data_IF_332281232760
#
_entry.id   IF_332281232760
#
_cell.length_a   1.000
_cell.length_b   1.000
_cell.length_c   1.000
_cell.angle_alpha   90.00
_cell.angle_beta   90.00
_cell.angle_gamma   90.00
#
_symmetry.space_group_name_H-M   'P 1'
#
loop_
_entity.id
_entity.type
_entity.pdbx_description
1 polymer ?
#
# COMPACT_ATOMS: atom_id res chain seq x y z
N UNK A 1 -15.79 -27.64 21.64
CA UNK A 1 -16.34 -27.11 20.65
C UNK A 1 -15.42 -25.56 20.09
N UNK A 2 -15.07 -25.71 18.82
CA UNK A 2 -14.53 -24.81 18.01
C UNK A 2 -13.62 -23.89 18.04
N UNK A 3 -11.94 -24.46 18.15
CA UNK A 3 -10.99 -23.41 18.32
C UNK A 3 -11.01 -23.44 16.56
N UNK A 4 -10.49 -21.94 15.95
CA UNK A 4 -9.86 -22.06 14.96
C UNK A 4 -10.79 -21.89 13.42
N UNK A 5 -11.57 -20.37 13.56
CA UNK A 5 -12.38 -19.23 12.79
C UNK A 5 -11.80 -18.42 12.91
N UNK A 6 -11.68 -17.53 11.86
CA UNK A 6 -11.45 -16.41 11.60
C UNK A 6 -10.94 -15.19 12.46
N UNK A 7 -10.01 -14.82 11.99
CA UNK A 7 -9.67 -13.50 11.28
C UNK A 7 -8.37 -13.54 10.69
N UNK A 8 -8.29 -13.77 9.22
CA UNK A 8 -7.36 -13.17 8.21
C UNK A 8 -7.12 -11.76 8.17
N UNK A 9 -6.03 -11.69 8.90
CA UNK A 9 -5.24 -10.48 9.41
C UNK A 9 -4.18 -10.52 7.86
N UNK A 10 -4.70 -9.84 6.73
CA UNK A 10 -3.79 -9.48 5.49
C UNK A 10 -2.52 -10.19 5.50
N UNK A 11 -2.35 -11.22 4.91
CA UNK A 11 -1.25 -11.63 4.60
C UNK A 11 -0.26 -10.79 4.25
N UNK A 12 1.01 -10.05 4.92
CA UNK A 12 2.19 -9.89 4.74
C UNK A 12 2.48 -10.37 3.22
N UNK A 13 3.03 -9.14 2.09
CA UNK A 13 3.42 -9.46 0.96
C UNK A 13 4.10 -11.35 0.90
N UNK A 14 3.40 -12.26 0.16
CA UNK A 14 3.56 -13.60 0.09
C UNK A 14 4.04 -13.26 -1.30
N UNK A 15 5.70 -13.27 -1.99
CA UNK A 15 6.51 -13.21 -3.10
C UNK A 15 5.36 -14.49 -3.63
N UNK A 16 4.61 -14.35 -4.53
CA UNK A 16 4.44 -15.21 -5.77
C UNK A 16 3.68 -14.97 -6.95
N UNK A 17 4.00 -15.22 -8.44
CA UNK A 17 3.87 -14.68 -9.16
C UNK A 17 2.83 -13.74 -9.94
N UNK A 18 2.25 -12.86 -8.85
CA UNK A 18 0.98 -12.09 -9.44
C UNK A 18 1.12 -11.79 -10.48
N UNK A 19 0.16 -11.56 -11.67
CA UNK A 19 -0.26 -10.81 -12.60
C UNK A 19 -0.25 -9.53 -12.70
N UNK A 20 0.95 -9.12 -13.68
CA UNK A 20 0.77 -7.42 -13.99
C UNK A 20 -0.43 -6.85 -13.63
N UNK A 21 -1.48 -7.44 -14.64
CA UNK A 21 -2.45 -7.10 -15.03
C UNK A 21 -3.55 -7.02 -13.93
N UNK A 22 -3.38 -8.06 -12.86
CA UNK A 22 -4.26 -8.20 -11.65
C UNK A 22 -3.77 -6.75 -10.74
N UNK A 23 -2.23 -6.71 -10.96
CA UNK A 23 -1.78 -5.44 -9.75
C UNK A 23 -2.55 -3.97 -10.12
N UNK A 24 -2.54 -3.61 -11.60
CA UNK A 24 -3.10 -2.92 -12.20
C UNK A 24 -4.74 -2.28 -12.53
N UNK A 25 -5.09 -3.34 -12.13
CA UNK A 25 -6.63 -3.01 -12.27
C UNK A 25 -7.32 -3.08 -10.56
N UNK A 26 -6.28 -3.52 -9.37
CA UNK A 26 -6.17 -3.27 -8.18
C UNK A 26 -5.83 -1.93 -7.76
N UNK A 27 -4.82 -1.60 -8.44
CA UNK A 27 -4.93 0.28 -8.41
C UNK A 27 -5.54 1.03 -8.65
N UNK A 28 -6.01 0.96 -10.33
CA UNK A 28 -7.71 1.18 -10.30
C UNK A 28 -8.56 1.67 -9.23
N UNK A 29 -8.79 0.50 -9.14
CA UNK A 29 -9.75 0.22 -8.18
C UNK A 29 -9.69 0.99 -6.79
N UNK A 30 -8.66 0.95 -5.98
CA UNK A 30 -7.73 1.86 -4.76
C UNK A 30 -8.11 2.90 -5.32
N UNK A 31 -8.03 3.96 -6.58
CA UNK A 31 -7.69 5.13 -6.50
C UNK A 31 -9.21 5.46 -6.61
N UNK A 32 -10.08 4.45 -7.24
CA UNK A 32 -11.14 4.94 -7.52
C UNK A 32 -12.45 4.80 -6.07
N UNK A 33 -11.82 4.08 -5.26
CA UNK A 33 -12.44 4.16 -3.56
C UNK A 33 -12.18 5.19 -2.45
N UNK A 34 -10.63 5.89 -2.90
CA UNK A 34 -10.26 6.43 -1.87
C UNK A 34 -10.22 8.53 -3.20
N UNK A 35 -10.06 9.45 -1.88
CA UNK A 35 -10.02 10.37 -2.58
C UNK A 35 -8.33 11.09 -2.27
N UNK A 36 -8.14 12.32 -3.17
CA UNK A 36 -6.50 12.81 -2.85
C UNK A 36 -5.17 11.63 -3.34
N UNK A 37 -5.38 10.72 -3.90
CA UNK A 37 -4.60 9.93 -4.30
C UNK A 37 -3.48 10.19 -5.25
N UNK A 38 -2.16 10.27 -4.20
CA UNK A 38 -1.00 10.40 -4.86
C UNK A 38 -0.10 9.02 -4.82
N UNK A 39 0.54 8.31 -5.77
CA UNK A 39 1.76 7.93 -6.19
C UNK A 39 3.06 8.30 -6.02
N UNK A 40 3.57 6.66 -5.45
CA UNK A 40 5.19 7.09 -5.19
C UNK A 40 5.54 6.20 -5.67
N UNK A 41 6.71 6.46 -6.52
CA UNK A 41 7.31 5.04 -6.59
C UNK A 41 8.33 5.13 -6.23
N UNK A 42 8.69 3.57 -6.09
CA UNK A 42 9.40 3.00 -4.97
C UNK A 42 10.83 2.46 -6.18
N UNK A 43 11.99 2.69 -6.32
CA UNK A 43 13.05 2.37 -7.57
C UNK A 43 13.00 0.73 -7.42
N UNK A 44 13.39 0.07 -8.13
CA UNK A 44 14.24 -1.02 -8.25
C UNK A 44 15.35 -1.06 -7.54
N UNK A 45 15.21 -2.07 -6.45
CA UNK A 45 16.49 -2.43 -5.42
C UNK A 45 17.01 -3.72 -6.04
N UNK A 46 18.00 -4.11 -5.14
CA UNK A 46 18.69 -5.37 -5.55
C UNK A 46 17.00 -7.04 -5.57
N UNK A 47 16.51 -6.54 -4.53
CA UNK A 47 15.69 -7.59 -3.91
C UNK A 47 14.48 -7.40 -4.34
N UNK A 48 14.02 -6.36 -5.37
CA UNK A 48 12.66 -5.58 -5.42
C UNK A 48 12.95 -4.80 -6.56
N UNK A 49 12.00 -5.78 -7.45
CA UNK A 49 11.35 -4.92 -8.59
C UNK A 49 10.54 -3.47 -8.05
N UNK A 50 10.37 -2.83 -9.42
CA UNK A 50 9.92 -1.31 -9.41
C UNK A 50 8.63 -1.62 -8.83
N UNK A 51 8.02 -0.53 -7.46
CA UNK A 51 7.26 -0.60 -7.08
C UNK A 51 6.50 0.53 -6.88
N UNK A 52 5.15 0.84 -6.76
CA UNK A 52 4.17 1.74 -6.30
C UNK A 52 3.48 2.15 -4.95
N UNK A 53 3.43 2.99 -3.91
CA UNK A 53 2.88 3.38 -3.23
C UNK A 53 1.69 4.05 -3.40
N UNK A 54 0.21 3.94 -3.52
CA UNK A 54 -0.66 5.01 -2.96
C UNK A 54 -0.99 5.24 -1.69
N UNK A 55 -0.89 6.81 -2.18
CA UNK A 55 -1.34 7.55 -0.77
C UNK A 55 -2.88 8.19 -0.64
N UNK A 56 -3.64 7.82 -0.06
CA UNK A 56 -4.81 8.55 -0.05
C UNK A 56 -4.51 10.24 1.06
N UNK A 57 -5.82 10.81 0.44
CA UNK A 57 -5.89 12.30 1.70
C UNK A 57 -5.72 11.99 3.06
N UNK A 58 -6.43 11.16 3.24
CA UNK A 58 -6.46 10.28 4.98
C UNK A 58 -5.27 9.90 5.73
N UNK A 59 -4.67 9.45 4.55
CA UNK A 59 -2.91 8.78 4.70
C UNK A 59 -2.97 7.41 4.63
N UNK A 60 -4.33 6.44 4.49
CA UNK A 60 -4.34 4.92 3.62
C UNK A 60 -3.52 4.84 2.46
N UNK A 61 -2.81 4.03 2.99
CA UNK A 61 -2.00 3.46 1.85
C UNK A 61 -1.96 1.92 1.54
N UNK A 62 -1.74 1.63 0.07
CA UNK A 62 -1.19 0.48 -0.71
C UNK A 62 -0.49 0.70 -1.14
N UNK A 63 0.49 -0.61 -1.23
CA UNK A 63 1.52 -1.14 -2.35
C UNK A 63 1.63 -2.16 -2.93
N UNK A 64 1.87 -2.20 -4.41
CA UNK A 64 2.13 -3.11 -5.48
C UNK A 64 3.49 -2.93 -6.19
N UNK A 65 3.34 -4.68 -7.39
CA UNK A 65 4.36 -3.42 -8.25
C UNK A 65 3.77 -3.01 -9.23
N UNK A 66 5.11 -2.19 -9.76
CA UNK A 66 4.36 -1.59 -11.03
C UNK A 66 4.15 -2.10 -12.48
N UNK A 67 5.12 -3.43 -12.17
CA UNK A 67 5.32 -3.93 -13.44
C UNK A 67 6.71 -3.59 -14.31
N UNK A 68 7.82 -3.05 -13.53
CA UNK A 68 8.95 -2.33 -14.12
C UNK A 68 8.76 -1.11 -14.19
N UNK A 69 9.88 -0.54 -14.72
CA UNK A 69 10.13 0.61 -15.33
C UNK A 69 9.37 1.42 -15.88
N UNK A 70 8.94 0.42 -17.12
CA UNK A 70 8.04 0.87 -18.37
C UNK A 70 6.32 1.20 -17.52
N UNK A 71 6.37 0.04 -16.39
CA UNK A 71 4.79 0.11 -16.25
C UNK A 71 4.47 1.21 -15.27
N UNK A 72 5.64 1.76 -14.28
CA UNK A 72 5.28 3.25 -13.63
C UNK A 72 5.42 4.18 -14.55
N UNK A 73 6.06 4.36 -15.52
CA UNK A 73 6.33 5.82 -16.27
C UNK A 73 4.67 5.65 -16.84
N UNK A 74 3.64 4.33 -17.10
CA UNK A 74 2.37 4.53 -17.57
C UNK A 74 1.92 4.72 -16.33
N UNK A 75 1.87 4.76 -15.37
CA UNK A 75 0.79 4.83 -14.17
C UNK A 75 0.46 6.31 -14.16
N UNK A 76 0.88 7.23 -14.38
CA UNK A 76 0.56 9.04 -14.55
C UNK A 76 -0.58 8.75 -15.91
N UNK A 77 -0.09 7.88 -16.87
CA UNK A 77 -1.11 8.51 -17.73
C UNK A 77 -2.38 7.33 -17.55
N UNK A 78 -2.27 6.28 -17.08
CA UNK A 78 -3.08 5.62 -15.92
C UNK A 78 -3.79 5.49 -15.37
N UNK A 79 -3.85 6.04 -14.39
CA UNK A 79 -4.31 5.89 -13.21
C UNK A 79 -4.79 7.82 -13.33
N UNK A 80 -4.37 8.64 -13.78
CA UNK A 80 -4.96 10.33 -13.78
C UNK A 80 -4.13 10.93 -12.16
N UNK A 81 -3.81 10.39 -12.01
CA UNK A 81 -3.16 11.02 -10.45
C UNK A 81 -1.68 11.71 -10.24
N UNK A 82 -1.36 12.52 -9.22
CA UNK A 82 0.02 13.00 -9.16
C UNK A 82 1.42 11.47 -8.65
N UNK A 83 1.89 11.48 -9.35
CA UNK A 83 3.04 10.14 -9.55
C UNK A 83 4.32 11.42 -9.00
N UNK A 84 5.21 10.73 -7.88
CA UNK A 84 6.19 11.51 -7.34
C UNK A 84 7.45 9.90 -7.18
N UNK A 85 8.78 10.39 -7.36
CA UNK A 85 9.83 9.57 -7.13
C UNK A 85 10.15 9.60 -5.50
N UNK A 86 9.94 8.71 -4.74
CA UNK A 86 10.13 8.38 -3.33
C UNK A 86 11.16 8.71 -2.85
N UNK A 87 12.60 8.42 -3.98
CA UNK A 87 13.82 9.13 -3.46
C UNK A 87 14.41 10.27 -3.15
N UNK A 88 13.01 11.15 -4.00
CA UNK A 88 13.30 12.61 -4.43
C UNK A 88 12.32 13.35 -3.40
N UNK A 89 11.08 12.86 -2.90
CA UNK A 89 10.58 13.86 -2.51
C UNK A 89 10.03 12.56 -0.91
N UNK A 90 10.54 11.86 -0.79
CA UNK A 90 10.13 11.03 0.35
C UNK A 90 9.17 10.64 0.34
N UNK A 91 8.32 9.89 1.73
CA UNK A 91 7.41 9.68 2.39
C UNK A 91 6.17 10.32 2.75
N UNK A 92 5.18 10.92 2.29
CA UNK A 92 4.53 12.01 2.69
C UNK A 92 4.09 11.56 4.29
N UNK A 93 4.17 12.74 4.95
CA UNK A 93 3.69 13.00 6.47
C UNK A 93 2.61 12.49 6.91
N UNK A 94 1.16 12.39 6.41
CA UNK A 94 -0.23 12.04 6.43
C UNK A 94 0.03 10.40 5.85
N UNK A 95 1.16 9.81 5.58
CA UNK A 95 1.24 8.44 5.49
C UNK A 95 1.86 7.55 7.15
N UNK A 96 3.03 8.48 7.50
CA UNK A 96 3.44 8.11 8.76
C UNK A 96 2.67 8.35 9.77
N UNK A 97 1.44 9.24 10.15
CA UNK A 97 0.70 9.64 10.61
C UNK A 97 -0.43 8.77 11.04
N UNK A 98 -0.63 8.52 9.91
CA UNK A 98 -1.29 7.14 9.70
C UNK A 98 -1.36 5.55 10.08
N UNK A 99 -0.01 5.04 9.93
CA UNK A 99 0.63 4.26 10.89
C UNK A 99 0.85 4.52 12.00
N UNK A 100 1.24 5.51 12.58
CA UNK A 100 1.59 5.57 13.88
C UNK A 100 -0.04 5.54 14.94
N UNK A 101 -0.80 6.30 14.20
CA UNK A 101 -2.38 6.18 14.69
C UNK A 101 -2.59 4.58 14.23
N UNK A 102 -2.66 3.91 13.32
CA UNK A 102 -2.97 1.93 13.77
C UNK A 102 -1.78 1.32 14.83
N UNK A 103 -0.60 1.97 14.74
CA UNK A 103 0.23 1.31 15.90
C UNK A 103 -0.44 1.39 17.00
N UNK A 104 -0.89 2.82 17.47
CA UNK A 104 -1.68 2.62 19.43
C UNK A 104 -2.68 2.14 18.91
N UNK A 105 -3.94 2.31 18.21
CA UNK A 105 -4.79 1.33 18.32
C UNK A 105 -4.82 -0.74 18.57
N UNK A 106 -3.61 -0.93 17.44
CA UNK A 106 -3.22 -2.13 17.11
C UNK A 106 -2.72 -2.65 19.52
N UNK A 107 -1.63 -1.82 19.50
CA UNK A 107 -1.16 -1.90 21.40
C UNK A 107 -2.63 -1.76 22.32
N UNK A 108 -3.50 -0.91 22.06
CA UNK A 108 -4.66 -0.58 22.44
C UNK A 108 -5.28 -2.07 22.64
N UNK A 109 -5.82 -2.18 21.40
CA UNK A 109 -6.68 -3.61 21.42
C UNK A 109 -5.91 -4.89 21.95
N UNK A 110 -4.65 -4.76 21.92
CA UNK A 110 -3.56 -5.91 22.36
C UNK A 110 -3.65 -6.19 23.98
N UNK A 111 -3.90 -4.72 24.18
CA UNK A 111 -3.80 -4.77 25.85
C UNK A 111 -5.12 -5.07 26.61
N UNK A 112 -6.62 -4.83 25.67
CA UNK A 112 -7.57 -4.98 25.99
C UNK A 112 -8.21 -6.70 25.83
N UNK A 113 -6.93 -7.38 25.43
CA UNK A 113 -7.39 -9.04 24.78
C UNK A 113 -6.20 -9.42 26.23
N UNK A 114 -5.79 -8.69 26.84
CA UNK A 114 -5.10 -9.27 27.81
C UNK A 114 -5.07 -8.60 29.12
N UNK A 115 -6.16 -7.73 29.03
CA UNK A 115 -6.35 -7.59 31.02
C UNK A 115 -8.16 -7.93 30.78
N UNK A 116 -8.55 -8.35 29.73
CA UNK A 116 -9.81 -9.33 29.60
C UNK A 116 -9.91 -10.73 29.89
#
# INVERSE_FOLDING_TARGET
>A
MGLFDKWRGRRAARADGRDPAADLKYLRQWVAEHRGVEAYVEPKTTVTDVTVVLVAADGEWTRRRAGGDAGARRLSERLKIPVYDVQKVGYPQRMRDYDARRRIERKRAARRELEG
#
